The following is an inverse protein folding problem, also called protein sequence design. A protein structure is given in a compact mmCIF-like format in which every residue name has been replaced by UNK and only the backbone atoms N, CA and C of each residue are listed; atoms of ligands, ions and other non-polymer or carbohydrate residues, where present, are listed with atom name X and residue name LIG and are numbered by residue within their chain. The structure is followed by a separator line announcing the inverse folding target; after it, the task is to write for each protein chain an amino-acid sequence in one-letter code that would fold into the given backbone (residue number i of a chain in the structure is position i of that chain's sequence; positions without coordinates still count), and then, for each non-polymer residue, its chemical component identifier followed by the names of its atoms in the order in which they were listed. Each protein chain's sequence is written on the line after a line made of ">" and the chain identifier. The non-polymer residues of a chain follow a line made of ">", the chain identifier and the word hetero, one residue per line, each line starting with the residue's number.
data_IF_482796549236
#
_entry.id   IF_482796549236
#
_cell.length_a   1.000
_cell.length_b   1.000
_cell.length_c   1.000
_cell.angle_alpha   90.00
_cell.angle_beta   90.00
_cell.angle_gamma   90.00
#
_symmetry.space_group_name_H-M   'P 1'
#
loop_
_entity.id
_entity.type
_entity.pdbx_description
1 polymer ?
#
# COMPACT_ATOMS: atom_id res chain seq x y z
N UNK A 1 -15.71 4.70 5.80
CA UNK A 1 -15.86 3.09 5.90
C UNK A 1 -14.54 2.49 5.98
N UNK A 2 -15.02 1.36 6.29
CA UNK A 2 -13.94 0.07 6.94
C UNK A 2 -13.42 -0.48 5.54
N UNK A 3 -12.34 -0.34 4.95
CA UNK A 3 -11.92 -1.16 3.86
C UNK A 3 -11.71 -2.66 4.10
N UNK A 4 -12.71 -3.53 2.97
CA UNK A 4 -12.97 -5.00 3.44
C UNK A 4 -12.05 -5.87 2.63
N UNK A 5 -11.22 -6.35 3.33
CA UNK A 5 -9.71 -6.83 2.66
C UNK A 5 -9.93 -8.23 2.03
N UNK A 6 -10.73 -9.17 2.96
CA UNK A 6 -11.35 -10.25 2.18
C UNK A 6 -12.23 -10.08 0.68
N UNK A 7 -13.01 -9.01 0.61
CA UNK A 7 -13.64 -9.05 -0.11
C UNK A 7 -12.79 -8.26 -1.94
N UNK A 8 -11.91 -7.31 -1.24
CA UNK A 8 -10.65 -7.11 -2.38
C UNK A 8 -9.88 -8.34 -2.94
N UNK A 9 -9.41 -9.12 -1.61
CA UNK A 9 -9.02 -10.32 -2.19
C UNK A 9 -9.49 -11.32 -3.08
N UNK A 10 -10.69 -11.69 -2.81
CA UNK A 10 -11.88 -12.02 -3.50
C UNK A 10 -11.95 -12.02 -5.30
N UNK A 11 -11.63 -10.54 -5.04
CA UNK A 11 -11.63 -9.55 -6.15
C UNK A 11 -10.61 -9.60 -7.29
N UNK A 12 -9.47 -9.29 -6.74
CA UNK A 12 -7.77 -9.80 -7.50
C UNK A 12 -7.80 -10.99 -7.63
N UNK A 13 -8.51 -12.07 -7.59
CA UNK A 13 -8.56 -13.58 -7.11
C UNK A 13 -9.29 -13.74 -8.99
N UNK A 14 -9.91 -12.70 -9.42
CA UNK A 14 -10.88 -13.36 -10.62
C UNK A 14 -9.97 -12.25 -11.65
N UNK A 15 -8.89 -11.53 -11.60
CA UNK A 15 -8.19 -10.45 -12.57
C UNK A 15 -7.14 -11.45 -12.71
N UNK A 16 -6.94 -11.77 -14.29
CA UNK A 16 -5.54 -12.51 -14.87
C UNK A 16 -4.43 -11.81 -13.85
N UNK A 17 -3.32 -12.38 -13.59
CA UNK A 17 -2.13 -11.62 -13.32
C UNK A 17 -1.89 -10.39 -11.76
N UNK A 18 -3.04 -10.59 -11.32
CA UNK A 18 -3.31 -9.59 -9.97
C UNK A 18 -2.51 -10.99 -9.01
N UNK A 19 -1.97 -9.81 -7.99
CA UNK A 19 -1.34 -10.86 -6.42
C UNK A 19 -2.13 -9.94 -5.41
N UNK A 20 -2.94 -10.68 -4.73
CA UNK A 20 -3.56 -9.98 -3.15
C UNK A 20 -2.60 -10.65 -2.05
N UNK A 21 -1.24 -10.93 -2.18
CA UNK A 21 -0.42 -10.62 -1.42
C UNK A 21 -0.26 -9.86 -0.35
N UNK A 22 -0.15 -9.17 0.73
CA UNK A 22 -0.18 -8.04 1.64
C UNK A 22 -1.44 -7.62 1.86
N UNK A 23 -2.73 -8.44 1.02
CA UNK A 23 -4.27 -7.86 1.72
C UNK A 23 -4.59 -7.98 3.34
N UNK A 24 -4.23 -9.37 3.32
CA UNK A 24 -4.70 -10.15 5.19
C UNK A 24 -4.44 -9.34 5.88
N UNK A 25 -3.79 -7.85 6.12
CA UNK A 25 -3.70 -6.65 7.02
C UNK A 25 -3.80 -5.58 6.51
N UNK A 26 -5.59 -4.89 6.48
CA UNK A 26 -5.71 -3.63 6.08
C UNK A 26 -5.19 -2.78 6.85
N UNK A 27 -4.43 -1.70 7.01
CA UNK A 27 -4.19 -0.47 7.66
C UNK A 27 -5.20 0.38 7.42
N UNK A 28 -5.24 1.10 8.61
CA UNK A 28 -6.28 2.27 8.90
C UNK A 28 -5.81 3.88 9.25
N UNK A 29 -4.41 3.44 9.67
CA UNK A 29 -3.58 5.08 9.74
C UNK A 29 -2.31 4.91 9.61
N UNK A 30 -1.84 3.94 8.34
CA UNK A 30 -0.49 3.39 7.99
C UNK A 30 0.18 4.54 8.05
N UNK A 31 -0.12 5.86 7.79
CA UNK A 31 0.40 7.38 7.45
C UNK A 31 0.92 7.77 8.90
N UNK A 32 0.26 7.43 9.92
CA UNK A 32 0.41 7.82 11.32
C UNK A 32 0.78 6.64 12.00
N UNK A 33 -0.18 5.81 13.41
CA UNK A 33 0.69 5.07 14.27
C UNK A 33 1.38 3.83 13.58
N UNK A 34 1.05 3.55 12.47
CA UNK A 34 0.97 2.21 11.89
C UNK A 34 2.08 2.37 10.39
N UNK A 35 2.77 3.52 10.29
CA UNK A 35 3.89 3.90 9.85
C UNK A 35 4.78 2.81 10.00
N UNK A 36 5.40 2.48 11.20
CA UNK A 36 6.67 1.27 11.39
C UNK A 36 5.53 -0.27 10.35
N UNK A 37 4.61 -0.67 10.21
CA UNK A 37 4.15 -1.54 9.12
C UNK A 37 4.86 -1.48 7.90
N UNK A 38 4.32 0.09 7.10
CA UNK A 38 5.44 0.16 5.64
C UNK A 38 6.42 0.43 5.70
N UNK A 39 7.52 0.35 6.58
CA UNK A 39 8.69 0.30 7.12
C UNK A 39 9.30 -1.08 7.23
N UNK A 40 8.50 -2.11 7.84
CA UNK A 40 8.61 -3.47 7.62
C UNK A 40 8.54 -4.46 6.54
N UNK A 41 7.27 -3.48 5.42
CA UNK A 41 7.04 -3.61 4.13
C UNK A 41 8.26 -3.37 3.17
N UNK A 42 8.77 -2.21 3.42
CA UNK A 42 10.18 -1.52 2.80
C UNK A 42 11.38 -2.42 3.02
N UNK A 43 11.47 -2.95 4.06
CA UNK A 43 12.83 -3.96 4.13
C UNK A 43 12.23 -5.23 3.73
N UNK A 44 10.88 -6.06 3.48
CA UNK A 44 10.37 -7.40 2.89
C UNK A 44 10.75 -7.36 1.58
N UNK A 45 10.45 -6.82 0.89
CA UNK A 45 9.96 -6.07 -0.88
C UNK A 45 11.59 -5.90 -1.03
N UNK A 46 12.24 -7.00 -1.84
CA UNK A 46 13.68 -7.19 -2.58
C UNK A 46 13.38 -6.04 -3.79
N UNK A 47 14.83 -5.49 -4.34
CA UNK A 47 15.35 -4.93 -5.16
C UNK A 47 14.43 -5.61 -6.84
N UNK A 48 13.80 -4.52 -7.87
CA UNK A 48 12.67 -5.35 -8.56
C UNK A 48 11.38 -6.24 -8.15
N UNK A 49 11.27 -6.07 -7.17
CA UNK A 49 9.66 -6.11 -6.96
C UNK A 49 8.85 -5.04 -6.62
N UNK A 50 7.40 -5.28 -6.64
CA UNK A 50 6.95 -4.21 -6.69
C UNK A 50 6.44 -3.56 -5.40
N UNK A 51 6.66 -2.46 -4.47
CA UNK A 51 6.14 -2.12 -3.56
C UNK A 51 4.98 -0.91 -3.98
N UNK A 52 3.65 -1.62 -3.51
CA UNK A 52 2.31 -0.24 -3.71
C UNK A 52 1.41 0.22 -2.33
N UNK A 53 1.74 1.21 -2.28
CA UNK A 53 0.89 1.98 -1.05
C UNK A 53 -0.58 2.08 -2.09
N UNK A 54 -1.49 1.61 -0.99
CA UNK A 54 -3.11 2.46 -1.97
C UNK A 54 -3.49 3.48 -0.83
N UNK A 55 -2.45 4.41 -0.95
CA UNK A 55 -3.16 5.16 0.13
C UNK A 55 -2.24 6.65 -1.24
N UNK A 56 -3.08 7.78 -0.35
CA UNK A 56 -2.48 8.71 -1.19
C UNK A 56 -1.84 10.38 -0.78
N UNK A 57 -2.71 10.45 0.59
CA UNK A 57 -2.94 11.63 1.52
C UNK A 57 -1.37 11.75 1.72
N UNK A 58 -0.62 11.00 2.16
CA UNK A 58 0.91 11.27 2.08
C UNK A 58 2.05 10.38 1.82
N UNK A 59 2.18 10.65 0.36
CA UNK A 59 2.97 9.99 -0.62
C UNK A 59 4.15 10.42 -0.40
N UNK A 60 4.54 11.78 0.09
CA UNK A 60 6.00 12.19 0.43
C UNK A 60 6.66 11.93 1.75
N UNK A 61 5.56 11.79 2.50
CA UNK A 61 5.98 11.17 4.10
C UNK A 61 6.18 9.51 3.89
N UNK A 62 5.52 8.90 2.73
CA UNK A 62 5.89 7.17 3.06
C UNK A 62 7.73 7.07 1.77
N UNK A 63 7.78 7.98 1.19
CA UNK A 63 9.06 8.09 0.93
C UNK A 63 10.09 8.89 1.76
N UNK A 64 10.11 9.90 2.14
CA UNK A 64 11.23 10.15 3.15
C UNK A 64 11.32 8.93 4.35
N UNK A 65 10.43 8.21 4.78
CA UNK A 65 10.31 7.19 5.73
C UNK A 65 11.10 5.61 4.83
N UNK A 66 10.66 5.48 3.61
CA UNK A 66 11.84 4.54 3.00
C UNK A 66 13.28 4.95 3.07
N UNK A 67 13.40 6.41 2.73
CA UNK A 67 14.77 6.84 3.24
C UNK A 67 15.59 6.58 4.40
N UNK A 68 14.50 6.95 5.38
CA UNK A 68 15.23 6.48 6.78
C UNK A 68 15.06 5.05 7.22
N UNK A 69 14.88 4.18 6.39
CA UNK A 69 14.87 2.68 7.15
C UNK A 69 15.81 1.92 6.22
N UNK A 70 16.43 2.01 7.53
CA UNK A 70 17.78 1.08 6.52
C UNK A 70 17.30 -0.40 6.57
N UNK A 71 17.80 -0.38 5.36
CA UNK A 71 18.04 -2.26 4.69
C UNK A 71 16.80 -2.09 4.02
N UNK A 72 16.09 -1.08 3.74
CA UNK A 72 14.83 -0.78 2.62
C UNK A 72 15.77 -0.66 0.97
N UNK A 73 14.81 -1.16 -0.15
CA UNK A 73 16.14 -0.51 -1.17
C UNK A 73 15.63 1.07 -1.44
N UNK A 74 16.50 1.67 -2.34
CA UNK A 74 16.47 2.52 -2.70
C UNK A 74 15.47 3.19 -3.88
N UNK A 75 14.84 3.84 -3.59
CA UNK A 75 13.05 4.30 -4.92
C UNK A 75 14.13 3.78 -6.13
N UNK A 76 15.21 4.30 -6.65
CA UNK A 76 15.93 3.33 -7.48
C UNK A 76 16.01 1.80 -7.80
N UNK A 77 16.29 1.44 -7.21
CA UNK A 77 15.99 0.39 -6.91
C UNK A 77 14.70 -0.55 -7.17
N UNK A 78 13.59 -0.36 -6.08
CA UNK A 78 12.46 -0.15 -6.14
C UNK A 78 12.01 0.91 -6.01
N UNK A 79 10.88 1.51 -6.78
CA UNK A 79 9.83 2.28 -7.38
C UNK A 79 8.88 1.91 -6.15
N UNK A 80 8.49 3.22 -5.25
CA UNK A 80 7.29 2.66 -4.45
C UNK A 80 6.17 3.43 -5.33
N UNK A 81 5.13 2.65 -5.57
CA UNK A 81 3.53 3.02 -6.47
C UNK A 81 2.56 3.21 -5.38
N UNK A 82 1.95 4.51 -6.18
CA UNK A 82 1.02 4.92 -5.10
C UNK A 82 -0.54 4.85 -6.07
N UNK A 83 -1.30 4.76 -5.40
CA UNK A 83 -3.05 4.30 -5.71
C UNK A 83 -3.87 4.68 -4.65
N UNK A 84 -4.29 5.59 -5.46
CA UNK A 84 -5.58 6.79 -4.95
C UNK A 84 -7.02 6.15 -4.32
N UNK A 85 -6.74 5.10 -4.05
CA UNK A 85 -7.76 4.36 -3.52
C UNK A 85 -9.53 5.20 -3.05
N UNK A 86 -8.81 5.44 -1.94
CA UNK A 86 -9.55 6.51 -0.61
C UNK A 86 -10.42 7.35 -1.87
N UNK A 87 -10.19 8.47 -2.62
CA UNK A 87 -10.90 8.97 -3.26
C UNK A 87 -11.20 8.65 -5.14
N UNK A 88 -10.80 7.69 -5.22
CA UNK A 88 -10.94 7.16 -6.88
C UNK A 88 -11.84 5.70 -7.11
N UNK A 89 -11.58 4.82 -6.04
CA UNK A 89 -12.58 3.97 -5.75
C UNK A 89 -13.77 3.97 -5.87
N UNK A 90 -14.32 5.41 -5.88
CA UNK A 90 -15.87 5.46 -5.87
C UNK A 90 -16.95 5.38 -4.60
N UNK A 91 -15.91 4.73 -3.66
CA UNK A 91 -16.43 4.60 -2.40
C UNK A 91 -17.08 5.52 -1.60
N UNK A 92 -16.05 6.71 -1.95
CA UNK A 92 -17.17 8.12 -1.38
C UNK A 92 -18.25 8.69 -1.92
N UNK A 93 -18.64 8.18 -3.16
CA UNK A 93 -20.60 8.04 -3.50
C UNK A 93 -21.47 7.61 -3.32
N UNK A 94 -21.23 6.48 -2.66
CA UNK A 94 -22.18 5.44 -2.27
C UNK A 94 -22.33 5.81 -0.43
N UNK A 95 -22.12 6.85 0.01
CA UNK A 95 -22.64 7.33 1.05
C UNK A 95 -23.69 8.61 1.11
N UNK A 96 -24.29 9.08 0.03
CA UNK A 96 -25.55 9.63 0.09
C UNK A 96 -27.06 9.04 -0.34
#
# INVERSE_FOLDING_TARGET
>A
MKLDGPALAAALDKVPGADADGLATVHTLLCRREAPAFQKAAKATGAGEDLLVACTQEQRLFLELNEQTEGAPSIQERPIRFVNLRETAGWSRSSA
#
